data_IF_100862871136
#
_entry.id   IF_100862871136
#
_cell.length_a   1.000
_cell.length_b   1.000
_cell.length_c   1.000
_cell.angle_alpha   90.00
_cell.angle_beta   90.00
_cell.angle_gamma   90.00
#
_symmetry.space_group_name_H-M   'P 1'
#
loop_
_entity.id
_entity.type
_entity.pdbx_description
1 polymer ?
#
# COMPACT_ATOMS: atom_id res chain seq x y z
N UNK A 1 -5.77 -2.33 15.41
CA UNK A 1 -6.78 -1.51 16.47
C UNK A 1 -6.80 -0.53 17.66
N UNK A 2 -5.89 -0.80 18.37
CA UNK A 2 -5.60 0.24 19.29
C UNK A 2 -5.88 1.71 18.67
N UNK A 3 -5.57 2.46 17.64
CA UNK A 3 -4.93 3.41 16.49
C UNK A 3 -6.19 3.88 16.20
N UNK A 4 -7.24 2.56 15.50
CA UNK A 4 -8.06 2.66 14.34
C UNK A 4 -9.60 3.71 15.10
N UNK A 5 -9.27 4.08 15.96
CA UNK A 5 -10.56 5.23 16.56
C UNK A 5 -10.09 6.51 16.30
N UNK A 6 -8.82 6.40 16.07
CA UNK A 6 -8.16 8.25 16.39
C UNK A 6 -7.91 8.16 14.59
N UNK A 7 -7.85 7.30 13.49
CA UNK A 7 -7.41 7.95 12.25
C UNK A 7 -8.74 8.80 11.80
N UNK A 8 -7.93 10.13 10.83
CA UNK A 8 -8.15 11.03 10.14
C UNK A 8 -8.30 10.81 9.06
N UNK A 9 -7.12 9.96 8.55
CA UNK A 9 -6.87 9.68 7.34
C UNK A 9 -5.62 8.47 7.03
N UNK A 10 -6.09 7.91 5.68
CA UNK A 10 -4.88 7.14 5.32
C UNK A 10 -4.06 7.36 4.56
N UNK A 11 -2.51 6.66 4.43
CA UNK A 11 -2.02 6.04 3.03
C UNK A 11 -1.63 5.12 3.20
N UNK A 12 -2.26 4.25 1.93
CA UNK A 12 -2.03 3.11 2.11
C UNK A 12 -1.29 3.01 0.81
N UNK A 13 -0.08 1.20 1.47
CA UNK A 13 1.04 1.02 0.59
C UNK A 13 0.88 -0.43 0.81
N UNK A 14 1.96 -0.97 0.36
CA UNK A 14 2.34 -2.24 0.62
C UNK A 14 4.20 -2.05 -0.01
N UNK A 15 4.64 -3.35 0.51
CA UNK A 15 6.23 -2.72 0.59
C UNK A 15 6.71 -4.52 0.67
N UNK A 16 7.79 -4.54 0.01
CA UNK A 16 8.56 -5.10 0.01
C UNK A 16 10.26 -5.13 0.37
N UNK A 17 11.17 -6.44 0.93
CA UNK A 17 12.61 -5.91 1.24
C UNK A 17 13.00 -6.16 0.02
N UNK A 18 14.14 -5.23 0.26
CA UNK A 18 15.19 -5.10 -1.18
C UNK A 18 16.03 -5.72 -1.02
N UNK A 19 16.68 -6.98 -1.89
CA UNK A 19 17.27 -7.78 -1.62
C UNK A 19 18.78 -7.34 -1.35
N UNK A 20 18.93 -6.44 -1.93
CA UNK A 20 20.50 -5.83 -2.02
C UNK A 20 20.62 -4.88 -1.36
N UNK A 21 19.89 -4.22 -0.66
CA UNK A 21 19.87 -3.21 0.19
C UNK A 21 20.29 -3.24 1.86
N UNK A 22 20.78 -2.61 2.17
CA UNK A 22 20.97 -2.32 4.05
C UNK A 22 19.74 -2.23 4.74
N UNK A 23 19.28 -3.27 5.36
CA UNK A 23 18.40 -2.97 6.71
C UNK A 23 18.14 -1.30 7.13
N UNK A 24 19.58 -0.98 7.46
CA UNK A 24 19.25 0.41 7.76
C UNK A 24 19.24 2.01 6.76
N UNK A 25 18.94 1.43 5.27
CA UNK A 25 18.83 2.25 4.24
C UNK A 25 17.32 2.81 4.54
N UNK A 26 16.98 3.86 3.57
CA UNK A 26 15.52 4.79 4.32
C UNK A 26 14.14 3.70 2.98
N UNK A 27 15.28 2.93 2.10
CA UNK A 27 14.81 2.08 0.53
C UNK A 27 14.66 1.03 0.87
N UNK A 28 14.75 0.29 2.05
CA UNK A 28 15.21 -0.79 2.37
C UNK A 28 13.44 -1.59 1.83
N UNK A 29 12.74 -0.82 2.75
CA UNK A 29 11.32 -1.53 2.48
C UNK A 29 10.75 -0.39 1.34
N UNK A 30 10.37 -0.90 0.00
CA UNK A 30 10.38 -0.23 -1.11
C UNK A 30 9.24 -0.57 -1.27
N UNK A 31 7.92 0.15 -1.67
CA UNK A 31 6.52 0.19 -2.57
C UNK A 31 6.70 -0.71 -3.07
N UNK A 32 5.63 -1.40 -3.55
CA UNK A 32 4.96 -2.60 -4.38
C UNK A 32 3.53 -2.24 -4.72
N UNK A 33 2.87 -2.95 -5.76
CA UNK A 33 1.44 -2.90 -5.97
C UNK A 33 0.99 -3.50 -4.68
N UNK A 34 -0.53 -2.87 -4.44
CA UNK A 34 -1.28 -3.16 -3.23
C UNK A 34 -1.47 -4.83 -3.37
N UNK A 35 -1.57 -5.33 -1.90
CA UNK A 35 -1.69 -6.98 -2.52
C UNK A 35 -0.82 -8.15 -2.95
N UNK A 36 0.61 -7.24 -3.41
CA UNK A 36 1.38 -8.00 -3.72
C UNK A 36 2.72 -8.41 -2.67
N UNK A 37 2.45 -7.19 -1.58
CA UNK A 37 4.01 -7.20 -0.50
C UNK A 37 3.32 -7.86 0.76
N UNK A 38 3.86 -7.26 1.80
CA UNK A 38 3.65 -8.01 3.43
C UNK A 38 2.82 -7.25 4.26
N UNK A 39 2.07 -6.19 3.85
CA UNK A 39 1.07 -5.16 4.74
C UNK A 39 -0.38 -6.30 3.96
N UNK A 40 -1.03 -6.45 5.53
CA UNK A 40 -2.37 -7.16 5.45
C UNK A 40 -3.47 -5.89 5.04
N UNK A 41 -3.41 -5.45 3.87
CA UNK A 41 -4.25 -4.24 3.21
C UNK A 41 -5.54 -4.47 3.89
N UNK A 42 -5.92 -5.71 3.41
CA UNK A 42 -7.75 -6.46 3.76
C UNK A 42 -7.85 -6.16 5.77
N UNK A 43 -7.14 -6.69 6.22
CA UNK A 43 -6.98 -6.35 7.40
C UNK A 43 -7.23 -4.96 8.08
N UNK A 44 -6.44 -4.41 7.56
CA UNK A 44 -6.47 -2.99 8.06
C UNK A 44 -7.98 -2.16 7.63
N UNK A 45 -8.47 -2.31 6.18
CA UNK A 45 -9.06 -1.85 6.02
C UNK A 45 -10.65 -2.43 6.76
N UNK A 46 -10.51 -3.89 7.62
CA UNK A 46 -11.71 -4.44 8.02
C UNK A 46 -11.29 -3.40 9.68
N UNK A 47 -10.80 -3.10 9.73
CA UNK A 47 -10.07 -2.54 11.52
C UNK A 47 -10.60 -0.94 11.23
N UNK A 48 -10.33 -0.55 10.16
CA UNK A 48 -11.12 0.85 9.96
C UNK A 48 -12.36 0.78 10.17
N UNK A 49 -13.16 0.52 9.12
CA UNK A 49 -14.62 0.00 9.13
C UNK A 49 -15.09 -0.48 10.48
N UNK A 50 -14.38 -1.32 11.18
CA UNK A 50 -14.69 -1.30 12.81
C UNK A 50 -14.69 -0.49 13.74
N UNK A 51 -13.94 0.56 13.34
CA UNK A 51 -13.97 1.79 14.21
C UNK A 51 -14.45 2.84 13.75
N UNK A 52 -15.48 2.47 12.87
CA UNK A 52 -17.02 3.56 12.23
C UNK A 52 -15.32 5.17 11.48
N UNK A 53 -14.13 4.50 10.84
CA UNK A 53 -13.25 5.20 10.11
C UNK A 53 -14.42 5.80 8.70
N UNK A 54 -14.87 7.01 8.30
CA UNK A 54 -15.57 7.48 7.26
C UNK A 54 -14.34 7.93 5.60
N UNK A 55 -13.63 7.78 6.26
CA UNK A 55 -12.00 8.22 4.93
C UNK A 55 -12.23 7.35 3.80
N UNK A 56 -11.21 7.69 2.73
CA UNK A 56 -11.36 6.60 1.88
C UNK A 56 -9.89 6.14 2.60
N UNK A 57 -9.33 4.99 1.42
CA UNK A 57 -8.02 4.42 1.46
C UNK A 57 -7.24 4.64 0.41
N UNK A 58 -6.32 5.97 0.61
CA UNK A 58 -5.12 6.94 -0.26
C UNK A 58 -4.68 6.22 -0.33
N UNK A 59 -4.18 5.76 -2.12
CA UNK A 59 -2.75 5.26 -2.62
C UNK A 59 -1.85 6.33 -2.35
N UNK A 60 -0.50 5.44 -1.68
CA UNK A 60 0.70 6.32 -2.08
C UNK A 60 2.20 5.19 -2.49
N UNK A 61 2.97 5.56 -3.57
CA UNK A 61 3.84 5.08 -3.97
C UNK A 61 5.06 6.26 -3.91
N UNK A 62 5.81 5.45 -3.52
CA UNK A 62 7.47 6.56 -3.22
C UNK A 62 8.72 6.44 -3.71
N UNK A 63 8.40 4.95 -3.58
CA UNK A 63 9.94 4.50 -3.98
C UNK A 63 9.56 2.96 -4.45
N UNK A 64 9.59 2.70 -5.85
CA UNK A 64 8.94 1.73 -6.56
C UNK A 64 9.63 0.04 -5.87
N UNK A 65 9.69 -1.23 -5.86
CA UNK A 65 10.13 -1.92 -5.78
C UNK A 65 11.19 -2.46 -7.31
N UNK A 66 12.31 -2.48 -6.69
CA UNK A 66 12.80 -3.78 -8.05
C UNK A 66 12.69 -4.69 -9.01
N UNK A 67 11.39 -5.10 -8.29
CA UNK A 67 10.56 -5.82 -9.37
C UNK A 67 9.27 -5.62 -10.40
N UNK A 68 9.37 -4.22 -9.99
CA UNK A 68 8.31 -3.41 -10.55
C UNK A 68 9.19 -2.60 -11.15
N UNK A 69 10.14 -2.29 -11.51
CA UNK A 69 10.98 -0.87 -12.32
C UNK A 69 11.27 -2.31 -13.50
N UNK A 70 11.46 -1.77 -14.62
CA UNK A 70 12.52 -2.28 -15.59
C UNK A 70 13.07 -0.86 -16.20
N UNK A 71 13.16 0.16 -16.25
CA UNK A 71 14.07 1.43 -16.67
C UNK A 71 13.64 2.62 -16.29
N UNK A 72 13.44 2.83 -14.76
CA UNK A 72 13.08 3.80 -13.98
C UNK A 72 12.01 4.96 -15.11
N UNK A 73 11.06 4.08 -15.75
CA UNK A 73 10.33 5.51 -16.56
C UNK A 73 9.32 5.73 -15.63
N UNK A 74 8.48 6.69 -15.89
CA UNK A 74 7.45 6.83 -14.91
C UNK A 74 5.99 5.92 -15.53
N UNK A 75 6.34 5.80 -16.66
CA UNK A 75 5.29 4.48 -16.30
C UNK A 75 5.09 3.12 -15.82
N UNK A 76 6.08 2.56 -15.03
CA UNK A 76 6.29 1.63 -14.15
C UNK A 76 5.47 2.31 -12.57
N UNK A 77 5.41 3.39 -12.12
CA UNK A 77 4.62 3.99 -11.25
C UNK A 77 3.29 3.89 -11.42
N UNK A 78 2.92 4.40 -12.71
CA UNK A 78 1.53 4.63 -12.70
C UNK A 78 0.96 2.94 -13.24
N UNK A 79 1.54 2.37 -13.84
CA UNK A 79 0.93 0.92 -13.98
C UNK A 79 0.88 0.40 -12.07
N UNK A 80 1.91 0.82 -11.39
CA UNK A 80 1.92 -0.05 -9.92
C UNK A 80 0.54 1.00 -9.07
N UNK A 81 0.28 2.13 -9.19
CA UNK A 81 -0.54 2.86 -8.95
C UNK A 81 -1.93 2.24 -9.48
N UNK A 82 -1.81 1.85 -10.48
CA UNK A 82 -3.50 1.27 -11.49
C UNK A 82 -3.64 -0.07 -10.59
N UNK A 83 -2.69 -0.98 -10.41
CA UNK A 83 -2.99 -2.01 -9.55
C UNK A 83 -3.60 -1.74 -8.76
N UNK A 84 -2.67 -1.28 -7.75
CA UNK A 84 -2.95 -0.84 -6.56
C UNK A 84 -4.31 -0.54 -6.03
N UNK A 85 -4.78 0.81 -6.97
CA UNK A 85 -6.20 0.98 -6.76
C UNK A 85 -7.18 0.11 -7.19
N UNK A 86 -6.82 -0.73 -8.15
CA UNK A 86 -7.68 -1.98 -8.87
C UNK A 86 -8.20 -3.09 -7.11
N UNK A 87 -6.75 -3.26 -6.51
CA UNK A 87 -6.79 -3.88 -5.66
C UNK A 87 -7.71 -3.36 -4.34
N UNK A 88 -7.59 -1.81 -4.26
CA UNK A 88 -7.95 -1.24 -3.07
C UNK A 88 -9.28 -1.30 -3.01
N UNK A 89 -10.01 -1.13 -5.00
CA UNK A 89 -11.42 -1.14 -4.76
C UNK A 89 -12.10 -2.84 -4.20
N UNK A 90 -11.10 -3.73 -4.70
CA UNK A 90 -11.85 -4.62 -4.44
C UNK A 90 -11.93 -5.05 -2.97
N UNK A 91 -10.87 -4.36 -2.23
CA UNK A 91 -10.91 -4.70 -0.89
C UNK A 91 -12.54 -3.57 -0.15
N UNK A 92 -12.19 -2.27 -0.83
CA UNK A 92 -13.56 -1.48 -0.56
C UNK A 92 -14.78 -2.15 -0.20
N UNK A 93 -15.06 -3.16 -1.71
CA UNK A 93 -15.83 -3.93 -1.75
C UNK A 93 -16.61 -4.99 -1.26
N UNK A 94 -15.51 -5.61 -0.92
CA UNK A 94 -15.58 -6.80 0.58
C UNK A 94 -16.21 -6.19 1.61
N UNK A 95 -15.37 -4.60 2.37
CA UNK A 95 -15.59 -4.34 3.25
C UNK A 95 -16.86 -4.08 3.76
N UNK A 96 -17.52 -3.13 2.70
CA UNK A 96 -18.60 -2.31 2.50
C UNK A 96 -18.72 -1.22 3.14
#
# INVERSE_FOLDING_TARGET
>A
KKLAPYTFSTHVKDLKPQANCGVGNWHFFACTPTGEGLVDNLKLAQLLKEADYKGFLAMEIDYLHEDNRNDWSDDDEDKAVEASVKELKRIAGIVG
#
